data_IF_819702339568
#
_entry.id   IF_819702339568
#
_cell.length_a   1.000
_cell.length_b   1.000
_cell.length_c   1.000
_cell.angle_alpha   90.00
_cell.angle_beta   90.00
_cell.angle_gamma   90.00
#
_symmetry.space_group_name_H-M   'P 1'
#
loop_
_entity.id
_entity.type
_entity.pdbx_description
1 polymer ?
#
# COMPACT_ATOMS: atom_id res chain seq x y z
N UNK A 1 43.62 -32.50 8.03
CA UNK A 1 43.34 -31.40 6.67
C UNK A 1 41.75 -32.45 6.72
N UNK A 2 40.93 -31.67 7.05
CA UNK A 2 39.42 -32.06 6.79
C UNK A 2 39.14 -30.84 6.16
N UNK A 3 38.82 -31.03 5.05
CA UNK A 3 37.93 -30.39 4.07
C UNK A 3 36.07 -31.21 4.75
N UNK A 4 35.93 -30.52 5.19
CA UNK A 4 34.16 -30.37 5.70
C UNK A 4 33.25 -29.57 5.07
N UNK A 5 32.55 -30.21 4.07
CA UNK A 5 31.83 -28.96 3.30
C UNK A 5 30.21 -28.52 4.49
N UNK A 6 31.16 -27.19 4.37
CA UNK A 6 29.77 -26.48 5.38
C UNK A 6 28.59 -26.09 3.98
N UNK A 7 27.54 -26.69 4.14
CA UNK A 7 26.16 -26.97 3.76
C UNK A 7 25.73 -25.50 3.70
N UNK A 8 25.64 -24.66 2.74
CA UNK A 8 25.21 -23.69 3.01
C UNK A 8 23.56 -23.98 3.13
N UNK A 9 23.25 -23.90 4.42
CA UNK A 9 21.60 -24.09 4.67
C UNK A 9 20.80 -22.95 4.46
N UNK A 10 20.08 -23.13 3.37
CA UNK A 10 19.21 -22.27 3.22
C UNK A 10 17.72 -21.63 4.10
N UNK A 11 18.56 -20.40 4.42
CA UNK A 11 17.70 -19.48 5.70
C UNK A 11 16.97 -18.53 5.02
N UNK A 12 15.40 -18.88 5.79
CA UNK A 12 14.14 -18.33 4.97
C UNK A 12 14.44 -16.77 4.87
N UNK A 13 13.66 -16.48 3.86
CA UNK A 13 13.36 -14.67 3.73
C UNK A 13 12.54 -14.07 4.40
N UNK A 14 13.19 -12.89 5.67
CA UNK A 14 12.70 -12.16 6.24
C UNK A 14 13.70 -11.19 6.27
N UNK A 15 13.06 -10.48 4.56
CA UNK A 15 13.53 -8.93 5.00
C UNK A 15 12.74 -8.40 5.45
N UNK A 16 13.08 -6.79 6.48
CA UNK A 16 12.04 -6.31 7.19
C UNK A 16 10.85 -5.23 6.16
N UNK A 17 9.61 -5.85 6.46
CA UNK A 17 8.55 -5.17 5.78
C UNK A 17 7.20 -4.57 6.39
N UNK A 18 6.81 -3.49 5.81
CA UNK A 18 5.63 -3.10 6.28
C UNK A 18 4.20 -3.21 5.11
N UNK A 19 3.47 -3.12 6.40
CA UNK A 19 2.18 -3.26 6.54
C UNK A 19 1.29 -1.80 5.49
N UNK A 20 0.69 -2.09 4.45
CA UNK A 20 0.03 -1.30 3.80
C UNK A 20 -1.63 -1.38 3.79
N UNK A 21 -2.10 -0.75 4.07
CA UNK A 21 -3.92 -0.60 3.99
C UNK A 21 -4.78 -0.15 3.17
N UNK A 22 -5.35 -0.88 2.25
CA UNK A 22 -6.58 0.02 1.81
C UNK A 22 -8.05 -0.63 2.24
N UNK A 23 -8.86 0.61 2.54
CA UNK A 23 -10.26 0.72 2.78
C UNK A 23 -10.94 0.51 1.49
N UNK A 24 -11.48 -0.60 0.96
CA UNK A 24 -12.45 -1.05 0.35
C UNK A 24 -14.01 -1.23 0.61
N UNK A 25 -14.58 -1.16 -0.03
CA UNK A 25 -16.24 -0.88 0.19
C UNK A 25 -17.09 0.00 0.91
N UNK A 26 -18.41 -0.28 2.08
CA UNK A 26 -18.93 0.56 2.41
C UNK A 26 -19.91 1.01 1.65
N UNK A 27 -20.94 1.86 2.11
CA UNK A 27 -22.69 2.30 1.78
C UNK A 27 -22.75 3.88 1.13
N UNK A 28 -23.32 4.21 0.02
CA UNK A 28 -23.40 5.42 -0.21
C UNK A 28 -22.57 5.90 -0.84
N UNK A 29 -22.26 7.30 -0.42
CA UNK A 29 -21.83 8.71 -1.51
C UNK A 29 -20.16 8.30 -0.97
N UNK A 30 -19.91 7.89 0.15
CA UNK A 30 -18.72 7.39 0.77
C UNK A 30 -18.09 5.95 0.50
N UNK A 31 -18.65 4.98 -0.09
CA UNK A 31 -18.12 3.42 -0.58
C UNK A 31 -16.85 3.95 -1.21
N UNK A 32 -16.15 3.01 -1.25
CA UNK A 32 -14.87 3.40 -1.97
C UNK A 32 -15.20 1.90 -2.69
N UNK A 33 -14.06 2.14 -4.19
CA UNK A 33 -14.30 0.88 -5.16
C UNK A 33 -13.32 -0.28 -4.79
N UNK A 34 -13.77 -1.54 -5.05
CA UNK A 34 -12.93 -3.25 -4.73
C UNK A 34 -11.92 -2.78 -5.59
N UNK A 35 -10.82 -2.44 -5.34
CA UNK A 35 -9.79 -2.81 -6.34
C UNK A 35 -8.86 -3.36 -6.37
N UNK A 36 -8.46 -3.71 -4.85
CA UNK A 36 -7.36 -4.77 -4.50
C UNK A 36 -8.13 -5.74 -4.03
N UNK A 37 -7.83 -7.30 -4.76
CA UNK A 37 -8.53 -8.20 -4.87
C UNK A 37 -7.17 -9.16 -3.89
N UNK A 38 -7.55 -10.05 -3.10
CA UNK A 38 -6.49 -10.99 -2.14
C UNK A 38 -6.49 -12.43 -2.72
N UNK A 39 -5.53 -12.96 -3.12
CA UNK A 39 -4.94 -14.08 -3.78
C UNK A 39 -5.15 -15.10 -2.95
N UNK A 40 -5.73 -16.57 -3.15
CA UNK A 40 -5.18 -17.59 -1.86
C UNK A 40 -3.58 -17.55 -1.27
N UNK A 41 -2.90 -17.34 -2.51
CA UNK A 41 -1.35 -17.52 -2.14
C UNK A 41 -0.82 -16.43 -1.03
N UNK A 42 -1.48 -15.88 -0.67
CA UNK A 42 -1.13 -13.99 -0.03
C UNK A 42 -0.83 -13.08 -0.64
N UNK A 43 -0.66 -12.93 -2.07
CA UNK A 43 -0.61 -11.60 -3.24
C UNK A 43 -1.77 -10.89 -3.02
N UNK A 44 -1.69 -10.53 -4.37
CA UNK A 44 -2.72 -9.32 -4.21
C UNK A 44 -2.59 -9.16 -5.84
N UNK A 45 -4.42 -8.67 -6.93
CA UNK A 45 -4.03 -8.66 -8.01
C UNK A 45 -4.91 -7.08 -7.91
N UNK A 46 -4.78 -5.86 -9.20
CA UNK A 46 -5.20 -5.31 -9.01
C UNK A 46 -4.98 -4.71 -10.63
N UNK A 47 -6.37 -4.99 -10.67
CA UNK A 47 -6.60 -5.01 -12.35
C UNK A 47 -6.68 -3.96 -13.05
N UNK A 48 -7.18 -2.57 -12.90
CA UNK A 48 -7.07 -1.42 -12.69
C UNK A 48 -5.91 -0.79 -12.40
N UNK A 49 -5.06 -0.50 -13.34
CA UNK A 49 -3.52 0.25 -13.25
C UNK A 49 -3.76 1.24 -13.74
N UNK A 50 -4.40 2.17 -14.49
CA UNK A 50 -4.91 3.36 -15.12
C UNK A 50 -5.50 4.60 -13.97
N UNK A 51 -5.41 3.91 -12.73
CA UNK A 51 -6.27 4.84 -11.84
C UNK A 51 -5.41 4.73 -10.89
N UNK A 52 -5.62 6.33 -9.90
CA UNK A 52 -4.39 6.21 -8.74
C UNK A 52 -5.25 5.36 -7.46
N UNK A 53 -4.48 4.49 -6.73
CA UNK A 53 -5.17 4.12 -5.44
C UNK A 53 -4.60 4.77 -4.31
N UNK A 54 -5.56 4.61 -3.32
CA UNK A 54 -5.00 5.45 -2.38
C UNK A 54 -5.14 4.27 -1.17
N UNK A 55 -3.84 4.51 -0.35
CA UNK A 55 -2.94 3.78 0.49
C UNK A 55 -2.70 4.08 1.55
N UNK A 56 -2.84 3.57 2.87
CA UNK A 56 -2.41 4.12 4.31
C UNK A 56 -1.02 3.11 5.03
N UNK A 57 -0.49 3.51 5.67
CA UNK A 57 0.83 3.55 6.26
C UNK A 57 0.55 3.25 7.64
N UNK A 58 1.75 2.90 8.18
CA UNK A 58 1.51 3.18 9.49
C UNK A 58 0.86 2.03 10.23
N UNK A 59 0.67 2.03 11.29
CA UNK A 59 -0.10 1.27 12.37
C UNK A 59 -1.64 1.13 12.27
N UNK A 60 -2.09 1.57 10.93
CA UNK A 60 -3.48 1.62 10.74
C UNK A 60 -4.54 2.54 10.99
N UNK A 61 -3.93 3.49 11.53
CA UNK A 61 -4.54 5.08 12.89
C UNK A 61 -5.79 5.57 11.01
N UNK A 62 -4.89 5.78 10.10
CA UNK A 62 -5.73 6.54 9.12
C UNK A 62 -6.52 5.37 8.50
N UNK A 63 -6.48 3.98 7.84
CA UNK A 63 -7.50 3.15 7.83
C UNK A 63 -8.95 2.84 8.88
N UNK A 64 -8.23 2.91 9.95
CA UNK A 64 -8.79 2.89 11.37
C UNK A 64 -10.19 4.30 11.58
N UNK A 65 -9.47 4.88 11.52
CA UNK A 65 -10.59 6.34 11.11
C UNK A 65 -11.31 6.01 10.01
N UNK A 66 -11.07 6.01 8.93
CA UNK A 66 -12.35 5.84 7.90
C UNK A 66 -13.31 4.75 8.02
N UNK A 67 -12.59 3.53 8.31
CA UNK A 67 -13.63 2.25 8.59
C UNK A 67 -14.65 2.91 9.55
N UNK A 68 -13.86 3.43 10.84
CA UNK A 68 -14.59 3.38 11.90
C UNK A 68 -15.81 4.35 11.81
N UNK A 69 -15.07 5.78 11.22
CA UNK A 69 -15.75 6.94 11.64
C UNK A 69 -16.78 7.14 9.97
N UNK A 70 -16.27 6.76 8.93
CA UNK A 70 -16.97 7.20 8.13
C UNK A 70 -17.99 6.22 7.12
N UNK A 71 -17.31 4.98 7.23
CA UNK A 71 -18.05 3.72 6.47
C UNK A 71 -19.31 3.24 7.70
N UNK A 72 -19.16 3.21 8.43
CA UNK A 72 -20.19 2.95 9.65
C UNK A 72 -19.74 1.25 9.69
N UNK A 73 -18.66 0.88 9.30
CA UNK A 73 -18.30 -0.35 9.70
C UNK A 73 -18.29 -1.80 8.57
N UNK A 74 -19.09 -0.88 7.84
CA UNK A 74 -19.18 -2.00 6.00
C UNK A 74 -18.24 -1.99 5.30
N UNK A 75 -17.26 -1.52 5.44
CA UNK A 75 -15.99 -1.51 4.74
C UNK A 75 -14.64 -2.52 5.31
N UNK A 76 -14.41 -3.12 3.77
CA UNK A 76 -13.41 -4.21 4.24
C UNK A 76 -11.87 -3.32 4.37
N UNK A 77 -10.82 -3.86 5.61
CA UNK A 77 -9.39 -3.33 5.05
C UNK A 77 -8.69 -4.25 4.37
N UNK A 78 -8.37 -3.85 3.38
CA UNK A 78 -7.18 -4.81 2.65
C UNK A 78 -5.74 -4.72 3.13
N UNK A 79 -5.21 -5.64 3.96
CA UNK A 79 -3.78 -5.30 4.31
C UNK A 79 -2.95 -6.53 3.65
N UNK A 80 -1.36 -5.76 3.25
CA UNK A 80 -0.67 -6.54 2.88
C UNK A 80 1.10 -5.94 3.00
N UNK A 81 1.69 -7.04 3.17
CA UNK A 81 2.98 -6.33 2.90
C UNK A 81 3.94 -6.42 2.04
N UNK A 82 4.66 -5.04 1.97
CA UNK A 82 5.92 -4.91 1.12
C UNK A 82 6.93 -4.55 1.69
N UNK A 83 8.09 -5.05 0.63
CA UNK A 83 9.33 -4.70 1.30
C UNK A 83 10.09 -3.43 2.11
N UNK A 84 10.59 -3.03 3.15
CA UNK A 84 10.82 -1.72 3.72
C UNK A 84 11.86 -1.10 2.75
N UNK A 85 12.22 -1.54 1.64
CA UNK A 85 13.00 -0.90 0.32
C UNK A 85 12.11 0.22 -0.29
N UNK A 86 10.80 -0.78 -0.89
CA UNK A 86 9.89 -0.02 -1.30
C UNK A 86 9.24 1.02 -0.52
N UNK A 87 8.94 0.57 0.51
CA UNK A 87 8.13 2.02 1.33
C UNK A 87 8.73 3.09 1.75
N UNK A 88 10.29 3.08 1.72
CA UNK A 88 11.69 4.16 2.22
C UNK A 88 11.44 5.09 0.61
N UNK A 89 11.15 3.98 -1.31
CA UNK A 89 11.28 4.64 -1.88
C UNK A 89 10.21 5.73 -2.37
N UNK A 90 8.53 4.81 -1.94
CA UNK A 90 7.99 5.72 -1.95
C UNK A 90 7.80 6.83 -1.12
N UNK A 91 8.26 6.84 0.03
CA UNK A 91 8.19 8.18 1.12
C UNK A 91 8.84 8.88 0.34
N UNK A 92 10.27 9.04 -0.45
CA UNK A 92 11.65 9.75 -0.29
C UNK A 92 11.14 10.31 -2.45
N UNK A 93 9.84 9.43 -3.09
CA UNK A 93 9.24 10.09 -3.80
C UNK A 93 7.82 10.83 -4.00
N UNK A 94 7.19 10.65 -2.75
CA UNK A 94 5.91 11.45 -2.51
C UNK A 94 6.01 13.01 -2.04
N UNK A 95 5.21 13.59 -2.88
CA UNK A 95 5.05 15.05 -2.89
C UNK A 95 3.52 15.55 -2.24
N UNK A 96 3.42 16.31 -1.58
CA UNK A 96 2.34 17.28 -1.38
C UNK A 96 1.37 16.95 -2.33
N UNK A 97 -0.12 17.04 -1.96
CA UNK A 97 -1.45 17.13 -2.95
C UNK A 97 -1.28 18.86 -3.24
N UNK A 98 -0.85 19.38 -2.26
CA UNK A 98 -1.06 21.15 -3.08
C UNK A 98 -0.36 20.87 -3.65
N UNK A 99 -0.92 22.03 -4.92
CA UNK A 99 0.30 22.09 -6.08
C UNK A 99 0.69 21.16 -6.98
N UNK A 100 0.02 19.39 -6.91
CA UNK A 100 0.68 18.71 -7.33
C UNK A 100 0.85 18.91 -8.44
N UNK A 101 -0.01 19.32 -10.09
CA UNK A 101 -0.42 19.49 -11.50
C UNK A 101 1.03 20.23 -11.63
N UNK A 102 1.32 21.15 -10.87
CA UNK A 102 2.37 22.36 -10.89
C UNK A 102 3.83 22.27 -10.65
N UNK A 103 4.19 21.24 -9.67
CA UNK A 103 4.91 20.82 -8.89
C UNK A 103 6.43 20.64 -10.07
N UNK A 104 7.62 20.88 -9.68
CA UNK A 104 8.56 20.15 -10.70
C UNK A 104 9.27 18.99 -10.63
N UNK A 105 8.99 18.72 -9.35
CA UNK A 105 9.13 17.04 -9.33
C UNK A 105 7.90 16.07 -9.42
N UNK A 106 7.36 16.42 -10.06
CA UNK A 106 6.09 15.82 -11.53
C UNK A 106 5.99 16.02 -12.51
N UNK A 107 6.45 15.88 -13.03
CA UNK A 107 6.90 16.24 -14.76
C UNK A 107 6.38 14.95 -15.12
N UNK A 108 6.30 13.60 -14.87
CA UNK A 108 5.79 12.59 -15.28
C UNK A 108 4.24 12.52 -15.14
N UNK A 109 3.55 12.84 -14.06
CA UNK A 109 2.32 12.67 -13.19
C UNK A 109 2.66 11.65 -12.29
N UNK A 110 3.68 11.24 -12.25
CA UNK A 110 4.14 9.54 -11.83
C UNK A 110 4.19 9.23 -10.27
N UNK A 111 4.43 10.88 -9.60
CA UNK A 111 5.01 10.81 -8.13
C UNK A 111 4.03 10.61 -7.41
N UNK A 112 3.88 10.20 -5.96
CA UNK A 112 2.95 9.53 -5.17
C UNK A 112 2.46 10.84 -4.59
N UNK A 113 1.64 10.98 -3.64
CA UNK A 113 0.89 11.97 -2.87
C UNK A 113 0.82 11.82 -1.85
N UNK A 114 0.70 12.62 -1.11
CA UNK A 114 0.25 12.23 0.46
C UNK A 114 -0.86 13.13 0.65
N UNK A 115 -1.66 12.40 1.11
CA UNK A 115 -3.31 12.94 1.09
C UNK A 115 -3.68 12.91 2.58
N UNK A 116 -4.97 13.68 3.06
CA UNK A 116 -5.18 13.80 3.93
C UNK A 116 -4.47 13.98 5.18
N UNK A 117 -3.10 14.69 5.09
CA UNK A 117 -2.36 15.57 5.92
C UNK A 117 -2.90 15.65 7.63
N UNK A 118 -4.15 16.04 7.74
CA UNK A 118 -4.80 16.74 8.72
C UNK A 118 -5.80 15.51 9.77
N UNK A 119 -5.18 14.26 9.12
CA UNK A 119 -5.48 12.75 9.86
C UNK A 119 -4.85 11.92 10.66
N UNK A 120 -5.39 11.12 11.35
CA UNK A 120 -4.05 10.29 11.69
C UNK A 120 -4.27 9.28 10.94
N UNK A 121 -2.10 9.02 11.08
CA UNK A 121 -1.41 8.22 9.83
C UNK A 121 -1.01 8.89 9.15
N UNK A 122 -0.46 8.46 8.12
CA UNK A 122 0.18 8.96 7.00
C UNK A 122 -1.08 7.79 5.56
N UNK A 123 -1.35 8.43 4.39
CA UNK A 123 -2.00 8.35 3.76
C UNK A 123 -1.27 8.63 2.34
N UNK A 124 -1.36 7.89 1.57
CA UNK A 124 -1.13 8.17 0.01
C UNK A 124 -1.85 7.93 -0.99
N UNK A 125 -1.79 8.66 -2.17
CA UNK A 125 -2.57 8.52 -3.47
C UNK A 125 -1.47 8.29 -4.58
N UNK A 126 -1.36 6.86 -4.96
CA UNK A 126 -0.21 6.04 -5.71
C UNK A 126 -0.82 6.16 -7.12
N UNK A 127 -0.27 7.05 -8.26
CA UNK A 127 -0.24 6.78 -9.74
C UNK A 127 0.57 5.78 -10.17
N UNK A 128 0.52 4.89 -11.43
CA UNK A 128 1.11 4.20 -12.39
C UNK A 128 2.48 4.70 -12.40
N UNK A 129 3.71 4.00 -12.17
CA UNK A 129 3.88 2.76 -12.29
C UNK A 129 3.50 2.18 -10.91
N UNK A 130 3.31 2.46 -9.74
CA UNK A 130 3.09 2.35 -8.29
C UNK A 130 1.92 0.97 -7.90
N UNK A 131 1.36 1.29 -8.62
CA UNK A 131 0.10 0.33 -8.62
C UNK A 131 0.25 -0.89 -9.09
N UNK A 132 1.27 -1.27 -10.10
CA UNK A 132 1.91 -2.12 -10.80
C UNK A 132 3.23 -3.02 -9.75
N UNK A 133 4.00 -1.69 -9.36
CA UNK A 133 4.96 -2.28 -9.09
C UNK A 133 4.17 -2.83 -7.00
N UNK A 134 2.95 -2.45 -6.63
CA UNK A 134 2.63 -3.13 -5.15
C UNK A 134 2.37 -4.22 -5.53
N UNK A 135 1.43 -4.35 -6.89
CA UNK A 135 1.15 -6.09 -6.99
C UNK A 135 1.86 -6.40 -7.33
N UNK A 136 3.06 -6.20 -7.72
CA UNK A 136 4.54 -7.07 -8.15
C UNK A 136 5.11 -7.61 -6.60
N UNK A 137 5.47 -6.80 -5.56
CA UNK A 137 5.75 -6.63 -4.58
C UNK A 137 5.48 -7.23 -3.46
N UNK A 138 3.40 -6.91 -3.07
CA UNK A 138 2.76 -7.07 -2.16
C UNK A 138 2.75 -8.92 -2.00
N UNK A 139 2.54 -9.38 -0.51
CA UNK A 139 2.95 -10.63 0.27
C UNK A 139 1.93 -10.16 1.17
N UNK A 140 1.41 -11.71 1.78
CA UNK A 140 0.93 -11.78 3.26
C UNK A 140 -0.86 -11.15 3.12
N UNK A 141 -0.85 -10.95 2.28
CA UNK A 141 -2.32 -9.98 2.10
C UNK A 141 -3.89 -10.82 2.56
N UNK A 142 -4.03 -9.69 3.09
CA UNK A 142 -5.40 -10.63 3.78
C UNK A 142 -6.69 -9.79 4.08
N UNK A 143 -7.85 -9.67 4.21
CA UNK A 143 -8.95 -9.12 4.32
C UNK A 143 -8.93 -8.99 5.72
N UNK A 144 -9.08 -7.73 6.57
CA UNK A 144 -9.74 -7.41 7.89
C UNK A 144 -11.38 -6.87 7.70
N UNK A 145 -12.53 -6.91 8.54
CA UNK A 145 -13.45 -6.34 8.96
C UNK A 145 -13.65 -5.60 9.96
#
# INVERSE_FOLDING_TARGET
MGADGGKLEAGGTGGDVVTYRRVQGGEGTKSSQPRVQVNEDGTVTIPDKDTDLNISIDNGEHSNYFNNMRRGGNADIVEFDVPMWFDDFLKENTIPQLDYQTNPLNQGGTAPKLVDPTKPGNSFEVPAPWVEWIEEHATNARIKK
#
